data_IF_738189063672
#
_entry.id   IF_738189063672
#
_cell.length_a   1.000
_cell.length_b   1.000
_cell.length_c   1.000
_cell.angle_alpha   90.00
_cell.angle_beta   90.00
_cell.angle_gamma   90.00
#
_symmetry.space_group_name_H-M   'P 1'
#
loop_
_entity.id
_entity.type
_entity.pdbx_description
1 polymer ?
#
# COMPACT_ATOMS: atom_id res chain seq x y z
N UNK A 1 -18.25 -11.68 -8.57
CA UNK A 1 -17.44 -11.95 -7.35
C UNK A 1 -17.28 -13.00 -6.75
N UNK A 2 -17.00 -13.99 -6.53
CA UNK A 2 -16.80 -14.73 -5.35
C UNK A 2 -16.12 -13.97 -3.64
N UNK A 3 -16.92 -14.36 -2.66
CA UNK A 3 -16.13 -13.80 -1.55
C UNK A 3 -15.06 -14.03 -1.08
N UNK A 4 -13.91 -14.57 -0.50
CA UNK A 4 -12.82 -15.37 -0.38
C UNK A 4 -13.14 -15.60 1.26
N UNK A 5 -13.57 -14.49 1.97
CA UNK A 5 -13.77 -14.01 3.72
C UNK A 5 -14.77 -13.01 3.57
N UNK A 6 -15.31 -13.19 4.85
CA UNK A 6 -16.09 -11.50 5.16
C UNK A 6 -15.31 -10.70 5.96
N UNK A 7 -15.96 -9.11 5.76
CA UNK A 7 -15.20 -8.30 6.20
C UNK A 7 -14.48 -8.38 7.53
N UNK A 8 -15.61 -9.33 8.80
CA UNK A 8 -14.89 -9.76 9.92
C UNK A 8 -14.13 -10.82 10.14
N UNK A 9 -13.99 -11.11 9.09
CA UNK A 9 -12.94 -12.48 9.22
C UNK A 9 -11.63 -12.00 9.73
N UNK A 10 -11.15 -10.46 9.12
CA UNK A 10 -9.46 -10.28 9.94
C UNK A 10 -9.57 -8.68 10.13
N UNK A 11 -10.24 -8.45 11.59
CA UNK A 11 -10.72 -7.31 11.61
C UNK A 11 -9.06 -6.29 12.41
N UNK A 12 -7.88 -7.07 12.13
CA UNK A 12 -6.83 -6.11 12.45
C UNK A 12 -6.08 -6.23 11.08
N UNK A 13 -6.41 -6.41 10.24
CA UNK A 13 -5.73 -6.22 8.80
C UNK A 13 -5.88 -4.42 8.18
N UNK A 14 -5.97 -3.78 8.40
CA UNK A 14 -5.23 -2.23 8.35
C UNK A 14 -4.63 -1.85 6.90
N UNK A 15 -5.13 -0.81 6.13
CA UNK A 15 -4.62 -0.06 5.40
C UNK A 15 -4.18 1.49 5.17
N UNK A 16 -2.65 1.54 4.91
CA UNK A 16 -2.64 3.00 4.49
C UNK A 16 -2.16 2.94 3.64
N UNK A 17 -2.70 4.10 2.51
CA UNK A 17 -2.58 4.54 1.17
C UNK A 17 -1.63 5.78 1.40
N UNK A 18 -0.44 5.50 0.81
CA UNK A 18 0.48 6.69 0.33
C UNK A 18 0.45 7.47 -0.56
N UNK A 19 -0.88 8.74 -0.68
CA UNK A 19 -0.97 9.36 -1.70
C UNK A 19 0.10 10.46 -2.08
N UNK A 20 1.00 9.55 -3.68
CA UNK A 20 2.44 10.31 -4.17
C UNK A 20 1.53 11.42 -5.01
N UNK A 21 0.78 11.24 -5.69
CA UNK A 21 0.56 12.10 -7.07
C UNK A 21 -0.91 12.02 -7.42
N UNK A 22 -1.77 12.95 -7.32
CA UNK A 22 -3.16 13.06 -7.35
C UNK A 22 -3.47 13.56 -8.97
N UNK A 23 -2.16 14.30 -9.81
CA UNK A 23 -2.41 13.99 -11.18
C UNK A 23 -3.13 12.81 -12.43
N UNK A 24 -3.28 13.44 -13.35
CA UNK A 24 -4.19 12.58 -14.54
C UNK A 24 -2.64 11.85 -14.81
N UNK A 25 -2.48 10.41 -15.27
CA UNK A 25 -1.25 9.82 -15.41
C UNK A 25 -1.10 9.65 -16.69
N UNK A 26 0.26 9.91 -17.38
CA UNK A 26 -0.25 9.95 -18.86
C UNK A 26 -0.29 9.04 -19.67
N UNK A 27 0.43 7.44 -19.07
CA UNK A 27 -0.59 6.47 -19.93
C UNK A 27 -1.74 5.96 -19.17
N UNK A 28 -2.54 6.21 -19.92
CA UNK A 28 -4.08 5.60 -19.41
C UNK A 28 -4.06 3.81 -18.91
N UNK A 29 -4.50 3.22 -17.76
CA UNK A 29 -4.23 1.63 -17.03
C UNK A 29 -5.34 0.70 -18.46
N UNK A 30 -5.90 1.28 -19.15
CA UNK A 30 -6.71 0.84 -20.09
C UNK A 30 -5.30 0.59 -21.83
N UNK A 31 -4.82 1.74 -21.91
CA UNK A 31 -4.18 1.52 -23.23
C UNK A 31 -2.53 0.71 -22.76
N UNK A 32 -2.21 1.11 -21.25
CA UNK A 32 -0.78 -0.02 -20.93
C UNK A 32 -1.44 -1.26 -20.59
N UNK A 33 -2.81 -1.57 -20.45
CA UNK A 33 -2.64 -2.96 -20.40
C UNK A 33 -2.82 -3.73 -21.50
N UNK A 34 -3.73 -2.86 -22.62
CA UNK A 34 -3.51 -3.80 -24.19
C UNK A 34 -1.60 -4.05 -24.57
N UNK A 35 -1.08 -2.89 -24.84
CA UNK A 35 0.33 -2.63 -25.00
C UNK A 35 0.97 -3.87 -24.49
N UNK A 36 0.11 -4.25 -22.80
CA UNK A 36 1.17 -5.39 -22.13
C UNK A 36 0.81 -6.72 -22.78
N UNK A 37 -0.52 -6.76 -23.06
CA UNK A 37 -1.15 -8.17 -23.32
C UNK A 37 0.01 -8.91 -25.09
N UNK A 38 -0.34 -7.11 -25.45
CA UNK A 38 0.60 -7.80 -27.06
C UNK A 38 2.18 -7.82 -27.00
N UNK A 39 2.57 -7.00 -25.76
CA UNK A 39 3.98 -6.94 -25.97
C UNK A 39 4.97 -7.39 -25.08
N UNK A 40 4.53 -8.04 -24.27
CA UNK A 40 5.07 -8.70 -22.82
C UNK A 40 4.92 -9.83 -22.83
N UNK A 41 6.47 -10.38 -22.82
CA UNK A 41 6.22 -12.30 -22.69
C UNK A 41 6.09 -12.58 -21.26
N UNK A 42 6.87 -11.93 -20.21
CA UNK A 42 6.50 -11.78 -19.25
C UNK A 42 4.86 -12.17 -18.77
N UNK A 43 4.38 -11.14 -19.13
CA UNK A 43 3.08 -11.22 -19.16
C UNK A 43 2.50 -12.75 -18.96
N UNK A 44 2.34 -13.42 -20.29
CA UNK A 44 1.77 -14.49 -20.98
C UNK A 44 2.43 -15.30 -19.58
N UNK A 45 3.87 -15.71 -19.57
CA UNK A 45 4.08 -16.36 -17.75
C UNK A 45 3.75 -16.20 -16.78
N UNK A 46 3.43 -15.01 -16.27
CA UNK A 46 2.40 -14.23 -15.32
C UNK A 46 0.91 -15.24 -14.95
N UNK A 47 0.32 -14.95 -16.64
CA UNK A 47 -1.19 -15.54 -16.49
C UNK A 47 -1.34 -16.73 -16.58
N UNK A 48 -0.11 -17.63 -17.13
CA UNK A 48 0.01 -19.15 -17.10
C UNK A 48 0.31 -19.83 -15.61
N UNK A 49 0.87 -19.73 -15.36
CA UNK A 49 1.68 -19.84 -14.08
C UNK A 49 1.95 -19.06 -12.80
N UNK A 50 2.06 -18.01 -12.83
CA UNK A 50 2.23 -16.95 -11.44
C UNK A 50 1.12 -17.02 -10.85
N UNK A 51 -0.17 -16.34 -11.31
CA UNK A 51 -1.67 -15.77 -10.86
C UNK A 51 -2.38 -16.93 -10.62
N UNK A 52 -2.11 -18.06 -10.98
CA UNK A 52 -2.98 -19.12 -10.75
C UNK A 52 -2.61 -19.95 -9.19
N UNK A 53 -1.34 -20.15 -9.22
CA UNK A 53 -0.19 -20.10 -7.90
C UNK A 53 -0.82 -19.51 -6.69
N UNK A 54 -0.21 -18.28 -6.86
CA UNK A 54 -0.40 -16.99 -6.09
C UNK A 54 -1.97 -16.45 -5.38
N UNK A 55 -2.60 -16.94 -6.48
CA UNK A 55 -4.35 -16.89 -5.96
C UNK A 55 -4.70 -17.75 -5.10
N UNK A 56 -4.43 -19.23 -5.23
CA UNK A 56 -4.43 -20.12 -4.06
C UNK A 56 -3.56 -19.78 -2.69
N UNK A 57 -2.54 -19.61 -2.83
CA UNK A 57 -1.45 -19.26 -1.79
C UNK A 57 -2.46 -18.40 -1.28
N UNK A 58 -2.46 -17.31 -1.77
CA UNK A 58 -3.03 -15.37 -1.22
C UNK A 58 -4.61 -16.16 -0.58
N UNK A 59 -5.33 -17.31 -0.94
CA UNK A 59 -6.65 -17.57 -0.69
C UNK A 59 -6.61 -18.39 0.68
N UNK A 60 -5.56 -19.33 0.86
CA UNK A 60 -4.87 -20.04 2.34
C UNK A 60 -4.65 -18.89 3.00
N UNK A 61 -3.17 -18.03 3.21
CA UNK A 61 -3.00 -17.12 3.82
C UNK A 61 -3.59 -16.03 4.56
N UNK A 62 -4.88 -15.29 4.08
CA UNK A 62 -6.14 -14.74 4.29
C UNK A 62 -6.98 -15.98 5.26
N UNK A 63 -7.57 -17.18 4.59
CA UNK A 63 -8.47 -17.75 5.75
C UNK A 63 -7.51 -18.53 6.89
N UNK A 64 -5.91 -18.20 7.10
CA UNK A 64 -5.56 -18.79 7.94
C UNK A 64 -4.87 -17.16 9.17
N UNK A 65 -5.13 -15.77 8.22
CA UNK A 65 -4.65 -15.40 8.71
C UNK A 65 -3.08 -14.52 9.03
N UNK A 66 -2.77 -15.18 8.03
CA UNK A 66 -0.70 -15.59 8.22
C UNK A 66 -0.18 -14.32 7.29
N UNK A 67 -0.15 -13.57 8.38
CA UNK A 67 0.49 -12.13 7.60
C UNK A 67 1.49 -12.31 7.11
N UNK A 68 2.57 -13.27 7.23
CA UNK A 68 4.01 -13.37 6.86
C UNK A 68 3.46 -13.86 5.57
N UNK A 69 3.09 -14.63 5.27
CA UNK A 69 2.66 -15.07 4.31
C UNK A 69 1.80 -14.70 3.10
N UNK A 70 0.60 -13.52 3.83
CA UNK A 70 0.15 -12.18 2.82
C UNK A 70 0.66 -11.42 2.64
N UNK A 71 2.14 -10.63 3.49
CA UNK A 71 3.10 -10.08 2.88
C UNK A 71 3.62 -10.79 1.89
N UNK A 72 4.58 -11.11 2.03
CA UNK A 72 5.68 -11.72 0.84
C UNK A 72 4.63 -12.19 -0.59
N UNK A 73 3.38 -12.40 -0.02
CA UNK A 73 2.55 -12.74 -1.40
C UNK A 73 2.60 -11.38 -2.47
N UNK A 74 1.85 -10.57 -1.51
CA UNK A 74 1.38 -9.18 -1.87
C UNK A 74 2.38 -8.54 -2.32
N UNK A 75 4.06 -8.16 -1.76
CA UNK A 75 5.07 -7.85 -1.93
C UNK A 75 5.60 -8.32 -3.52
N UNK A 76 5.56 -9.79 -3.40
CA UNK A 76 5.66 -10.66 -4.99
C UNK A 76 4.90 -10.60 -5.93
N UNK A 77 3.97 -10.04 -5.56
CA UNK A 77 2.96 -9.91 -6.99
C UNK A 77 2.90 -8.44 -7.46
N UNK A 78 2.92 -7.86 -6.36
CA UNK A 78 3.28 -6.20 -6.97
C UNK A 78 4.44 -6.38 -7.26
N UNK A 79 5.40 -6.79 -7.23
CA UNK A 79 7.10 -6.21 -8.45
C UNK A 79 7.12 -7.35 -9.20
N UNK A 80 6.31 -8.10 -9.25
CA UNK A 80 6.23 -9.50 -10.69
C UNK A 80 5.05 -8.35 -11.84
N UNK A 81 4.28 -7.67 -11.13
CA UNK A 81 2.97 -6.63 -11.45
C UNK A 81 4.30 -5.71 -12.77
N UNK A 82 4.44 -5.14 -12.03
CA UNK A 82 5.63 -3.76 -12.46
C UNK A 82 6.57 -4.50 -13.15
N UNK A 83 6.98 -5.54 -13.36
CA UNK A 83 8.46 -6.33 -14.20
C UNK A 83 7.80 -6.29 -15.38
N UNK A 84 6.55 -6.23 -15.39
CA UNK A 84 5.65 -6.86 -16.96
C UNK A 84 5.55 -5.57 -17.42
N UNK A 85 5.35 -4.73 -16.67
CA UNK A 85 4.98 -2.91 -16.77
C UNK A 85 6.47 -2.20 -17.58
N UNK A 86 7.32 -2.91 -17.22
CA UNK A 86 8.66 -2.37 -17.86
C UNK A 86 9.03 -2.99 -19.27
N UNK A 87 8.46 -4.49 -18.63
CA UNK A 87 8.67 -5.33 -20.26
C UNK A 87 7.66 -4.58 -21.33
N UNK A 88 6.75 -4.22 -21.12
CA UNK A 88 6.16 -3.88 -22.24
C UNK A 88 6.77 -2.98 -22.87
N UNK A 89 6.44 -3.02 -24.21
CA UNK A 89 6.65 -2.05 -25.57
C UNK A 89 5.60 -1.14 -26.19
N UNK A 90 5.99 0.39 -26.10
CA UNK A 90 6.91 0.84 -25.20
C UNK A 90 6.98 0.54 -23.59
N UNK A 91 8.17 0.63 -22.64
CA UNK A 91 7.87 0.38 -21.12
C UNK A 91 7.11 1.27 -20.46
N UNK A 92 6.56 0.65 -19.98
CA UNK A 92 5.68 1.30 -18.91
C UNK A 92 6.30 1.65 -17.45
N UNK A 93 6.11 3.11 -17.17
CA UNK A 93 6.80 3.51 -15.29
C UNK A 93 5.66 3.71 -14.62
N UNK A 94 5.12 3.09 -14.01
CA UNK A 94 3.97 3.55 -12.86
C UNK A 94 4.62 3.91 -11.50
N UNK A 95 5.41 3.64 -11.02
CA UNK A 95 6.06 4.32 -9.91
C UNK A 95 7.69 5.30 -10.15
N UNK A 96 7.82 6.07 -9.32
CA UNK A 96 8.28 7.28 -9.44
C UNK A 96 9.64 6.70 -8.63
N UNK A 97 10.58 8.21 -8.07
CA UNK A 97 11.54 7.95 -7.31
C UNK A 97 10.90 7.74 -5.78
N UNK A 98 9.67 8.12 -5.10
CA UNK A 98 9.05 8.55 -3.67
C UNK A 98 8.42 7.05 -3.87
N UNK A 99 8.09 6.34 -4.94
CA UNK A 99 7.61 4.96 -5.01
C UNK A 99 8.40 3.97 -4.29
N UNK A 100 9.54 4.55 -5.05
CA UNK A 100 10.93 3.26 -4.89
C UNK A 100 11.37 3.67 -3.31
N UNK A 101 11.31 4.68 -2.81
CA UNK A 101 11.85 4.91 -1.36
C UNK A 101 10.96 4.50 -0.70
N UNK A 102 9.40 4.27 -0.60
CA UNK A 102 8.45 3.87 0.37
C UNK A 102 8.73 2.21 0.29
N UNK A 103 9.20 1.97 -1.13
CA UNK A 103 9.71 0.17 -1.12
C UNK A 103 10.57 0.12 -0.17
N UNK A 104 12.03 0.54 -0.38
CA UNK A 104 13.22 0.47 0.67
C UNK A 104 12.44 0.85 1.80
N UNK A 105 12.12 1.98 2.42
CA UNK A 105 11.80 2.21 4.06
C UNK A 105 11.33 0.78 4.15
N UNK A 106 9.97 0.03 3.42
CA UNK A 106 9.01 -1.06 3.67
C UNK A 106 10.27 -2.29 3.99
N UNK A 107 11.19 -2.60 3.14
CA UNK A 107 11.76 -3.74 3.47
C UNK A 107 12.79 -3.09 4.23
N UNK A 108 12.88 -2.01 4.59
CA UNK A 108 14.18 -1.92 5.73
C UNK A 108 13.45 -2.48 6.84
N UNK A 109 12.46 -2.19 7.23
CA UNK A 109 11.15 -2.09 8.50
C UNK A 109 10.96 -3.59 8.22
N UNK A 110 10.44 -4.82 7.39
CA UNK A 110 10.39 -5.91 7.39
C UNK A 110 11.85 -6.74 7.99
N UNK A 111 13.37 -6.66 7.34
CA UNK A 111 14.19 -6.85 7.62
C UNK A 111 14.81 -6.68 9.26
N UNK A 112 14.47 -5.42 9.71
CA UNK A 112 15.00 -5.21 10.91
C UNK A 112 14.20 -6.17 11.93
N UNK A 113 12.78 -6.38 11.56
CA UNK A 113 11.84 -6.99 12.32
C UNK A 113 12.83 -8.43 12.24
N UNK A 114 12.62 -9.13 11.04
CA UNK A 114 12.90 -10.51 10.94
C UNK A 114 14.16 -10.77 11.73
N UNK A 115 15.37 -9.74 12.10
CA UNK A 115 16.53 -9.86 12.34
C UNK A 115 16.17 -9.88 14.03
N UNK A 116 15.58 -9.22 14.72
CA UNK A 116 14.73 -9.51 15.67
C UNK A 116 14.03 -10.43 16.21
N UNK A 117 13.48 -11.71 15.26
CA UNK A 117 13.20 -12.59 15.27
C UNK A 117 11.56 -12.64 15.29
N UNK A 118 10.73 -11.55 14.73
CA UNK A 118 9.73 -11.31 14.44
C UNK A 118 9.18 -10.92 13.34
N UNK A 119 7.80 -11.06 13.60
CA UNK A 119 7.12 -10.85 11.55
C UNK A 119 7.65 -9.59 10.88
N UNK A 120 7.47 -9.97 9.42
CA UNK A 120 7.24 -9.09 9.11
C UNK A 120 6.12 -7.73 9.26
N UNK A 121 6.23 -6.33 9.27
CA UNK A 121 5.43 -5.48 9.58
C UNK A 121 4.40 -4.64 8.61
N UNK A 122 5.03 -4.76 7.41
CA UNK A 122 3.84 -3.84 6.51
C UNK A 122 4.14 -5.13 5.22
N UNK A 123 2.87 -4.93 4.48
CA UNK A 123 3.10 -5.23 2.57
C UNK A 123 3.22 -4.01 1.98
N UNK A 124 3.93 -3.89 1.37
CA UNK A 124 3.35 -2.91 -0.43
C UNK A 124 3.06 -3.31 -1.33
N UNK A 125 1.63 -2.64 -2.12
CA UNK A 125 1.50 -2.81 -3.40
C UNK A 125 1.34 -1.68 -4.02
N UNK A 126 1.56 -1.64 -5.68
CA UNK A 126 1.17 -0.41 -6.72
C UNK A 126 0.52 -0.92 -7.21
N UNK A 127 -0.58 -0.24 -7.89
CA UNK A 127 -1.32 -0.05 -9.03
C UNK A 127 -0.48 0.33 -10.25
N UNK A 128 -1.70 0.56 -11.03
CA UNK A 128 -1.04 1.63 -12.33
C UNK A 128 -0.81 3.39 -12.13
N UNK A 129 0.04 3.44 -10.92
CA UNK A 129 0.41 4.53 -10.45
C UNK A 129 1.33 4.41 -9.71
N UNK A 130 1.71 6.16 -8.91
CA UNK A 130 2.91 6.27 -8.20
C UNK A 130 2.54 6.08 -6.25
N UNK A 131 1.45 5.90 -6.56
CA UNK A 131 0.83 5.37 -5.23
C UNK A 131 0.59 4.26 -3.84
N UNK A 132 1.31 4.28 -3.00
CA UNK A 132 1.83 2.86 -2.27
C UNK A 132 0.54 2.91 -1.54
N UNK A 133 -0.33 1.32 -1.27
CA UNK A 133 -1.27 0.76 -0.53
C UNK A 133 -0.30 -0.43 0.02
N UNK A 134 -0.36 -0.01 1.77
CA UNK A 134 0.36 -0.41 2.43
C UNK A 134 -0.42 -1.24 3.84
N UNK A 135 -0.41 -2.68 3.40
CA UNK A 135 -1.14 -3.94 4.37
C UNK A 135 -0.80 -3.73 5.81
N UNK A 136 -1.34 -3.43 7.15
CA UNK A 136 -0.44 -3.48 8.04
C UNK A 136 -1.55 -3.90 9.46
N UNK A 137 -1.53 -4.74 10.25
CA UNK A 137 -1.80 -4.73 11.24
C UNK A 137 -2.01 -3.72 12.42
N UNK A 138 -3.26 -3.71 12.59
CA UNK A 138 -3.86 -2.23 13.65
C UNK A 138 -2.73 -2.58 14.70
N UNK A 139 -2.40 -3.12 15.73
CA UNK A 139 -1.31 -2.94 16.72
C UNK A 139 0.20 -2.50 15.78
N UNK A 140 0.21 -2.13 14.27
CA UNK A 140 2.12 -1.72 14.24
C UNK A 140 1.51 -0.67 13.51
N UNK A 141 0.17 -0.23 13.01
CA UNK A 141 0.01 0.92 12.25
C UNK A 141 0.66 2.32 12.79
N UNK A 142 0.57 2.69 13.83
CA UNK A 142 1.36 3.71 14.68
C UNK A 142 2.59 3.78 13.99
N UNK A 143 3.18 2.62 14.40
CA UNK A 143 4.51 2.48 14.12
C UNK A 143 4.67 2.93 12.93
N UNK A 144 4.37 1.98 11.56
CA UNK A 144 4.43 2.26 10.25
C UNK A 144 4.19 3.75 9.71
N UNK A 145 3.08 4.58 10.20
CA UNK A 145 2.41 5.78 9.74
C UNK A 145 3.83 6.65 10.39
N UNK A 146 4.53 6.63 11.73
CA UNK A 146 5.53 7.83 12.28
C UNK A 146 6.61 7.67 11.25
N UNK A 147 6.78 5.85 10.79
CA UNK A 147 8.18 6.09 9.88
C UNK A 147 7.67 6.99 8.78
N UNK A 148 6.96 6.61 8.05
CA UNK A 148 6.46 6.91 6.50
C UNK A 148 6.75 9.00 6.61
N UNK A 149 5.87 9.21 7.78
CA UNK A 149 6.06 10.83 8.13
C UNK A 149 7.27 11.15 8.12
N UNK A 150 7.85 10.40 8.91
CA UNK A 150 9.70 10.77 9.00
C UNK A 150 10.23 10.60 8.02
N UNK A 151 10.29 10.20 6.96
CA UNK A 151 11.07 10.07 5.44
C UNK A 151 10.30 10.85 4.70
N UNK A 152 8.41 10.81 4.48
CA UNK A 152 7.96 11.90 4.03
C UNK A 152 7.25 13.01 4.75
N UNK A 153 7.82 14.03 5.00
CA UNK A 153 7.11 14.77 5.88
C UNK A 153 6.14 16.04 4.80
N UNK A 154 5.01 16.23 6.06
CA UNK A 154 3.90 17.29 5.12
C UNK A 154 2.74 16.64 4.53
N UNK A 155 2.77 15.36 4.55
CA UNK A 155 1.60 14.22 4.41
C UNK A 155 0.72 14.66 5.50
N UNK A 156 -1.12 15.04 4.88
CA UNK A 156 -1.97 15.22 5.57
C UNK A 156 -2.56 13.80 5.80
N UNK A 157 -3.37 13.69 7.29
CA UNK A 157 -3.86 12.73 7.65
C UNK A 157 -5.28 12.55 7.26
N UNK A 158 -5.85 11.60 7.10
CA UNK A 158 -7.60 11.13 6.12
C UNK A 158 -7.43 10.24 7.01
N UNK A 159 -8.08 9.70 8.72
CA UNK A 159 -8.56 8.79 8.68
C UNK A 159 -10.03 8.08 9.09
N UNK A 160 -10.39 7.36 7.98
CA UNK A 160 -11.64 6.60 7.97
C UNK A 160 -12.35 6.15 8.57
N UNK A 161 -11.46 5.39 9.99
CA UNK A 161 -11.88 4.82 10.69
C UNK A 161 -12.70 5.64 11.80
N UNK A 162 -12.30 6.59 12.06
CA UNK A 162 -12.89 7.62 13.24
C UNK A 162 -14.61 8.53 12.27
N UNK A 163 -14.10 8.38 10.95
CA UNK A 163 -15.79 9.13 10.59
C UNK A 163 -16.96 8.02 10.35
N UNK A 164 -16.65 6.59 10.64
CA UNK A 164 -18.07 5.75 10.69
C UNK A 164 -18.65 5.82 11.97
N UNK A 165 -17.87 6.75 13.23
CA UNK A 165 -19.06 6.63 14.22
C UNK A 165 -19.79 7.93 14.46
N UNK A 166 -19.30 8.81 13.72
CA UNK A 166 -19.68 10.01 14.17
C UNK A 166 -20.79 10.77 12.15
N UNK A 167 -21.90 10.08 12.07
CA UNK A 167 -22.89 10.48 11.34
C UNK A 167 -23.25 11.53 12.33
N UNK A 168 -23.05 12.67 12.05
CA UNK A 168 -23.89 13.50 12.55
C UNK A 168 -22.40 15.08 13.09
N UNK A 169 -21.80 15.54 12.61
CA UNK A 169 -21.23 17.02 12.22
C UNK A 169 -20.02 16.95 11.92
N UNK A 170 -19.62 17.99 10.66
CA UNK A 170 -18.78 18.51 9.77
C UNK A 170 -17.67 19.31 11.24
N UNK A 171 -16.98 18.77 11.52
CA UNK A 171 -16.20 19.35 12.35
C UNK A 171 -14.81 19.33 11.75
N UNK A 172 -13.98 20.65 11.80
CA UNK A 172 -13.43 21.14 10.73
C UNK A 172 -12.17 20.27 10.89
N UNK A 173 -11.51 19.30 9.65
CA UNK A 173 -9.93 19.04 10.07
C UNK A 173 -9.20 19.77 10.90
N UNK A 174 -8.73 19.34 11.95
CA UNK A 174 -8.00 20.39 12.66
C UNK A 174 -6.53 20.40 12.06
N UNK A 175 -6.50 21.35 11.61
CA UNK A 175 -5.32 22.04 10.95
C UNK A 175 -4.09 22.01 11.90
N UNK A 176 -3.53 20.90 12.06
CA UNK A 176 -2.19 20.64 12.31
C UNK A 176 -1.26 20.57 11.49
N UNK A 177 -0.73 22.36 11.73
CA UNK A 177 0.22 22.68 11.01
C UNK A 177 1.05 21.92 10.27
N UNK A 178 1.21 22.47 9.02
CA UNK A 178 2.39 21.61 8.56
C UNK A 178 3.81 21.80 8.63
N UNK A 179 4.27 21.08 9.54
CA UNK A 179 5.51 21.52 9.86
C UNK A 179 6.57 21.03 8.86
N UNK A 180 6.98 21.35 7.90
CA UNK A 180 8.40 20.72 7.05
C UNK A 180 9.23 20.31 7.67
N UNK A 181 9.01 19.97 8.82
CA UNK A 181 10.30 19.24 10.10
C UNK A 181 10.02 17.34 9.48
N UNK A 182 10.74 16.63 9.59
CA UNK A 182 10.11 15.19 9.82
C UNK A 182 10.11 15.32 10.90
N UNK A 183 9.07 14.23 11.10
CA UNK A 183 8.84 13.77 12.60
C UNK A 183 10.33 13.28 13.22
N UNK A 184 10.48 12.77 14.30
CA UNK A 184 11.55 11.77 14.63
C UNK A 184 10.79 10.18 14.65
N UNK A 185 11.47 9.55 14.61
CA UNK A 185 11.59 7.99 14.40
C UNK A 185 11.04 7.40 15.58
N UNK A 186 10.00 6.41 15.30
CA UNK A 186 9.32 5.60 16.92
C UNK A 186 10.05 4.95 17.38
N UNK A 187 10.09 4.94 18.70
CA UNK A 187 11.44 4.30 19.80
C UNK A 187 10.88 2.31 20.00
N UNK A 188 9.75 2.40 19.24
CA UNK A 188 9.49 1.19 18.88
C UNK A 188 10.04 0.36 18.23
N UNK A 189 11.04 0.65 16.89
CA UNK A 189 11.67 0.49 15.85
C UNK A 189 13.04 -0.68 16.54
N UNK A 190 13.10 -1.85 15.79
CA UNK A 190 14.55 -2.72 16.32
C UNK A 190 15.73 -1.78 16.16
N UNK A 191 16.55 -2.21 17.15
CA UNK A 191 17.86 -1.45 16.62
C UNK A 191 18.92 -1.51 15.92
N UNK A 192 18.49 -3.00 15.50
CA UNK A 192 19.10 -3.26 14.11
C UNK A 192 18.43 -2.76 12.28
N UNK A 193 17.45 -1.18 12.78
CA UNK A 193 16.98 -0.54 12.04
C UNK A 193 18.07 0.66 11.41
N UNK A 194 18.25 0.77 10.26
CA UNK A 194 18.74 1.53 9.28
C UNK A 194 18.20 2.69 9.12
N UNK A 195 18.44 3.95 9.80
CA UNK A 195 17.78 5.23 9.92
C UNK A 195 18.28 5.86 8.25
N UNK A 196 19.19 5.33 7.46
CA UNK A 196 19.97 6.15 6.42
C UNK A 196 19.69 5.16 5.10
N UNK A 197 18.61 4.28 5.32
CA UNK A 197 18.20 3.51 4.12
C UNK A 197 17.98 4.37 2.82
N UNK A 198 17.20 5.45 2.84
CA UNK A 198 16.48 6.69 2.15
C UNK A 198 16.88 8.31 2.90
N UNK A 199 17.14 8.87 1.70
CA UNK A 199 17.17 10.22 2.70
C UNK A 199 15.73 10.85 2.80
N UNK A 200 15.53 12.01 3.82
CA UNK A 200 14.39 12.38 4.23
C UNK A 200 13.59 12.99 3.10
N UNK A 201 12.79 12.77 1.85
CA UNK A 201 12.39 13.30 1.27
C UNK A 201 11.83 14.74 1.49
N UNK A 202 12.10 15.72 0.05
CA UNK A 202 11.18 17.20 0.15
C UNK A 202 9.60 17.02 0.80
N UNK A 203 9.00 17.73 1.55
CA UNK A 203 8.16 18.05 2.68
C UNK A 203 6.77 18.05 1.14
N UNK A 204 5.69 16.79 1.77
CA UNK A 204 4.69 16.83 0.02
C UNK A 204 5.44 16.26 -0.59
N UNK A 205 6.23 15.01 -0.65
CA UNK A 205 6.47 14.23 -1.34
C UNK A 205 5.41 12.99 -1.99
N UNK A 206 5.07 12.71 -0.34
CA UNK A 206 3.46 12.22 0.26
C UNK A 206 2.64 13.25 0.46
N UNK A 207 1.27 13.51 -0.13
CA UNK A 207 0.63 14.54 0.18
C UNK A 207 -0.31 14.22 0.91
N UNK A 208 -0.76 13.31 1.10
CA UNK A 208 -1.91 12.50 1.96
C UNK A 208 -1.91 11.00 2.30
N UNK A 209 -1.95 10.40 3.33
CA UNK A 209 -2.38 9.64 4.25
C UNK A 209 -2.88 8.91 4.94
N UNK A 210 -4.27 8.12 3.97
CA UNK A 210 -5.31 7.28 4.03
C UNK A 210 -5.67 6.28 4.63
N UNK A 211 -5.69 6.30 6.39
CA UNK A 211 -5.88 5.50 6.90
C UNK A 211 -7.53 4.47 6.91
N UNK A 212 -7.29 3.40 6.46
CA UNK A 212 -8.18 2.66 6.20
C UNK A 212 -8.54 0.79 6.43
N UNK A 213 -9.52 0.22 6.71
CA UNK A 213 -9.60 -1.35 6.67
C UNK A 213 -10.89 -1.82 5.62
N UNK A 214 -10.38 -3.00 5.65
CA UNK A 214 -11.54 -4.10 4.86
C UNK A 214 -12.82 -3.40 4.99
N UNK A 215 -13.49 -3.13 3.59
CA UNK A 215 -14.92 -2.81 3.48
C UNK A 215 -15.96 -3.64 3.28
N UNK A 216 -17.62 -3.68 3.51
CA UNK A 216 -18.04 -4.57 3.00
C UNK A 216 -17.96 -5.05 1.29
N UNK A 217 -18.13 -5.90 1.33
CA UNK A 217 -18.23 -6.60 -0.79
C UNK A 217 -18.98 -5.64 -1.28
N UNK A 218 -18.72 -5.35 -2.98
CA UNK A 218 -19.65 -4.81 -3.64
C UNK A 218 -21.40 -4.89 -3.65
N UNK A 219 -21.59 -3.76 -3.20
CA UNK A 219 -22.92 -3.61 -3.30
C UNK A 219 -23.91 -3.26 -4.80
N UNK A 220 -24.89 -3.57 -4.79
CA UNK A 220 -25.84 -3.15 -5.98
C UNK A 220 -26.65 -2.00 -5.30
N UNK A 221 -26.23 -0.51 -5.64
CA UNK A 221 -26.84 0.65 -5.36
C UNK A 221 -28.19 0.98 -6.15
N UNK A 222 -29.80 1.37 -5.87
CA UNK A 222 -30.70 1.28 -5.98
C UNK A 222 -30.23 3.07 -6.52
N UNK A 223 -31.35 3.10 -7.70
CA UNK A 223 -31.44 4.71 -8.09
C UNK A 223 -31.50 5.25 -7.59
N UNK A 224 -30.26 6.67 -7.10
CA UNK A 224 -30.56 8.18 -6.25
C UNK A 224 -29.54 7.24 -5.06
N UNK A 225 -29.05 6.25 -4.27
CA UNK A 225 -28.03 5.83 -3.55
C UNK A 225 -26.56 6.34 -4.02
N UNK A 226 -26.36 7.37 -4.58
CA UNK A 226 -24.89 7.48 -5.22
C UNK A 226 -24.37 8.48 -3.89
N UNK A 227 -22.60 8.02 -3.94
CA UNK A 227 -21.51 8.46 -2.65
C UNK A 227 -22.48 10.27 -2.63
#
# INVERSE_FOLDING_TARGET
AIPIAEREHWPDLHVLICVVNDAKKGTSSTVGMQNTVETSPLLQHRIKHVVPERMQQMNEAIQKRDFAAFTQLTTADSNNFHACCLDTTPPIFYMNDTSRAIVHVVEELNRARAEAGEDPIAAYTFDAGPNAVLYVREKDMLCVRQVVQHYFPGATMDDRLQGAANDASEAPASSLSSSSLSLPLPSSLPATFRPDVVPVHPAGSVRRLIHTRVGDGPRVLEHGQGP
#
